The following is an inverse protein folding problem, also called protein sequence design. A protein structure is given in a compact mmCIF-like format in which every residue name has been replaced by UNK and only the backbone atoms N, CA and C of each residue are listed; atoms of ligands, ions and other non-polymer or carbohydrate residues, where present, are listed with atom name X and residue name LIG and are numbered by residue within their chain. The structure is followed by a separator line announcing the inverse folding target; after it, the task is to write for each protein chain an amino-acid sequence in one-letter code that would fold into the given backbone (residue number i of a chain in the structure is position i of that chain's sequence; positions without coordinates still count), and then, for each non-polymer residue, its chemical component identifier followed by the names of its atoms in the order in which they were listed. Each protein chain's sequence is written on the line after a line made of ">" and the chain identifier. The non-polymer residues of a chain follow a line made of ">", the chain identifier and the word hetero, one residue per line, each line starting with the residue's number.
data_IF_060724545247
#
_entry.id   IF_060724545247
#
_cell.length_a   1.000
_cell.length_b   1.000
_cell.length_c   1.000
_cell.angle_alpha   90.00
_cell.angle_beta   90.00
_cell.angle_gamma   90.00
#
_symmetry.space_group_name_H-M   'P 1'
#
loop_
_entity.id
_entity.type
_entity.pdbx_description
1 polymer ?
#
# COMPACT_ATOMS: atom_id res chain seq x y z
N UNK A 1 22.58 -19.08 2.11
CA UNK A 1 23.28 -17.96 1.76
C UNK A 1 22.09 -18.29 0.77
N UNK A 2 21.31 -16.97 0.75
CA UNK A 2 19.89 -16.62 0.10
C UNK A 2 20.32 -15.81 -0.99
N UNK A 3 20.01 -16.36 -2.13
CA UNK A 3 20.32 -14.80 -3.37
C UNK A 3 19.14 -14.24 -3.33
N UNK A 4 20.02 -13.18 -3.34
CA UNK A 4 19.25 -11.66 -3.23
C UNK A 4 18.91 -11.01 -4.67
N UNK A 5 17.21 -11.11 -5.34
CA UNK A 5 16.97 -10.50 -6.45
C UNK A 5 16.63 -8.99 -6.57
N UNK A 6 17.67 -8.57 -6.91
CA UNK A 6 17.03 -7.03 -7.23
C UNK A 6 16.80 -6.74 -8.92
N UNK A 7 15.80 -5.76 -8.44
CA UNK A 7 14.29 -5.89 -9.95
C UNK A 7 14.05 -3.91 -9.93
N UNK A 8 15.01 -3.85 -10.88
CA UNK A 8 14.83 -2.38 -11.18
C UNK A 8 13.33 -1.91 -12.43
N UNK A 9 12.44 -0.61 -11.64
CA UNK A 9 11.35 -0.43 -12.29
C UNK A 9 11.78 0.81 -13.35
N UNK A 10 11.91 0.63 -14.68
CA UNK A 10 11.40 1.57 -15.47
C UNK A 10 10.04 2.24 -15.14
N UNK A 11 10.27 3.53 -14.69
CA UNK A 11 8.98 4.15 -14.39
C UNK A 11 8.62 5.23 -15.61
N UNK A 12 9.40 5.07 -16.63
CA UNK A 12 8.64 5.84 -17.85
C UNK A 12 8.22 4.92 -18.66
N UNK A 13 8.29 3.79 -18.65
CA UNK A 13 7.55 2.25 -19.22
C UNK A 13 6.91 1.75 -18.32
N UNK A 14 6.44 2.38 -17.02
CA UNK A 14 4.92 1.60 -16.36
C UNK A 14 4.05 1.07 -16.76
N UNK A 15 3.82 -0.76 -16.53
CA UNK A 15 2.99 -1.71 -17.15
C UNK A 15 1.59 -1.02 -17.13
N UNK A 16 0.98 -1.47 -18.38
CA UNK A 16 -0.82 -0.92 -18.26
C UNK A 16 -1.38 -1.58 -17.33
N UNK A 17 -2.47 -1.10 -16.79
CA UNK A 17 -3.44 -2.25 -15.98
C UNK A 17 -4.62 -2.65 -17.06
N UNK A 18 -4.34 -3.89 -16.97
CA UNK A 18 -5.04 -5.11 -18.05
C UNK A 18 -6.70 -4.36 -17.41
N UNK A 19 -7.66 -4.96 -18.81
CA UNK A 19 -8.72 -4.77 -18.92
C UNK A 19 -9.68 -5.59 -17.24
N UNK A 20 -9.33 -6.33 -17.16
CA UNK A 20 -9.54 -7.14 -15.83
C UNK A 20 -9.17 -6.40 -14.60
N UNK A 21 -8.19 -5.80 -14.61
CA UNK A 21 -7.51 -5.21 -13.16
C UNK A 21 -8.51 -4.03 -13.32
N UNK A 22 -8.79 -2.95 -14.52
CA UNK A 22 -9.61 -1.87 -14.44
C UNK A 22 -10.78 -1.91 -13.63
N UNK A 23 -11.41 -3.11 -14.53
CA UNK A 23 -13.00 -3.28 -13.83
C UNK A 23 -13.00 -3.77 -12.44
N UNK A 24 -11.66 -4.73 -11.87
CA UNK A 24 -12.03 -5.05 -10.40
C UNK A 24 -11.88 -3.72 -9.73
N UNK A 25 -11.12 -2.99 -9.81
CA UNK A 25 -10.73 -1.18 -9.37
C UNK A 25 -11.84 -0.56 -8.96
N UNK A 26 -12.53 -0.60 -10.82
CA UNK A 26 -14.02 0.16 -10.11
C UNK A 26 -15.02 -0.45 -9.21
N UNK A 27 -14.98 -2.07 -9.38
CA UNK A 27 -16.13 -2.63 -8.59
C UNK A 27 -15.66 -2.21 -6.93
N UNK A 28 -14.30 -1.81 -6.59
CA UNK A 28 -14.19 -1.15 -5.46
C UNK A 28 -14.33 0.35 -5.34
N UNK A 29 -14.60 0.81 -6.33
CA UNK A 29 -14.66 2.65 -5.55
C UNK A 29 -15.87 2.50 -5.97
N UNK A 30 -17.28 1.30 -6.19
CA UNK A 30 -18.54 2.03 -6.15
C UNK A 30 -18.55 0.83 -4.99
N UNK A 31 -18.27 0.08 -4.43
CA UNK A 31 -18.22 -1.06 -2.90
C UNK A 31 -18.51 0.38 -1.89
N UNK A 32 -19.10 0.20 -0.84
CA UNK A 32 -19.10 1.26 0.49
C UNK A 32 -18.43 0.86 1.38
N UNK A 33 -18.02 1.70 1.86
CA UNK A 33 -17.13 1.26 3.12
C UNK A 33 -17.59 0.40 4.24
N UNK A 34 -18.95 0.43 4.47
CA UNK A 34 -19.56 -0.51 5.27
C UNK A 34 -18.75 -1.74 5.40
N UNK A 35 -18.99 -2.26 3.90
CA UNK A 35 -18.60 -3.43 3.43
C UNK A 35 -17.38 -4.07 3.48
N UNK A 36 -16.66 -2.89 3.47
CA UNK A 36 -15.35 -3.55 3.75
C UNK A 36 -15.13 -4.43 5.28
N UNK A 37 -14.65 -5.45 5.23
CA UNK A 37 -14.60 -6.39 6.37
C UNK A 37 -13.41 -5.96 6.96
N UNK A 38 -13.04 -5.31 8.38
CA UNK A 38 -11.88 -5.59 9.02
C UNK A 38 -11.76 -5.79 10.41
N UNK A 39 -12.38 -7.10 10.45
CA UNK A 39 -12.47 -8.23 11.60
C UNK A 39 -11.16 -8.66 12.04
N UNK A 40 -10.67 -9.03 10.91
CA UNK A 40 -9.26 -9.82 11.28
C UNK A 40 -8.00 -8.59 11.64
N UNK A 41 -8.64 -7.42 11.60
CA UNK A 41 -7.70 -6.27 12.16
C UNK A 41 -7.88 -5.31 13.07
N UNK A 42 -6.93 -5.57 14.56
CA UNK A 42 -6.98 -5.37 15.57
C UNK A 42 -6.92 -3.52 15.30
N UNK A 43 -7.79 -3.00 16.14
CA UNK A 43 -8.04 -1.33 16.28
C UNK A 43 -6.76 -0.73 16.64
N UNK A 44 -5.88 0.07 15.88
CA UNK A 44 -4.76 0.81 16.15
C UNK A 44 -5.06 2.01 17.26
N UNK A 45 -4.44 1.14 18.19
CA UNK A 45 -4.19 2.44 19.71
C UNK A 45 -3.05 2.87 19.85
N UNK A 46 -3.30 4.11 20.69
CA UNK A 46 -2.03 5.09 21.25
C UNK A 46 -1.08 4.04 21.72
N UNK A 47 -1.30 3.28 22.28
CA UNK A 47 -0.25 2.42 23.13
C UNK A 47 0.17 1.60 21.82
N UNK A 48 -0.15 1.05 20.51
CA UNK A 48 0.84 0.36 18.97
C UNK A 48 1.44 1.69 18.95
N UNK A 49 1.25 2.62 19.19
CA UNK A 49 1.90 3.74 18.22
C UNK A 49 3.13 3.90 19.10
N UNK A 50 3.16 3.52 20.23
CA UNK A 50 4.73 4.01 21.22
C UNK A 50 5.69 3.28 20.70
N UNK A 51 5.61 2.13 19.96
CA UNK A 51 7.02 2.05 19.81
C UNK A 51 7.13 2.09 18.02
N UNK A 52 6.38 2.79 17.58
CA UNK A 52 6.50 3.18 16.19
C UNK A 52 7.85 3.75 15.63
N UNK A 53 8.70 3.62 14.77
CA UNK A 53 9.94 3.62 14.83
C UNK A 53 9.80 4.44 13.70
N UNK A 54 10.73 5.61 13.53
CA UNK A 54 10.37 7.05 12.40
C UNK A 54 11.11 6.24 10.94
N UNK A 55 10.55 6.37 9.75
CA UNK A 55 10.93 5.88 8.73
C UNK A 55 11.88 6.19 8.06
N UNK A 56 12.91 5.58 8.10
CA UNK A 56 14.66 5.88 7.85
C UNK A 56 14.70 6.57 6.39
N UNK A 57 14.04 5.98 5.74
CA UNK A 57 13.53 6.76 4.30
C UNK A 57 12.96 8.06 4.04
N UNK A 58 12.41 8.69 5.17
CA UNK A 58 11.43 9.90 5.21
C UNK A 58 12.37 11.29 4.87
N UNK A 59 12.50 11.81 3.92
CA UNK A 59 13.02 13.10 3.69
C UNK A 59 12.40 14.14 3.76
N UNK A 60 12.28 14.81 4.65
CA UNK A 60 11.22 15.76 4.86
C UNK A 60 11.42 17.57 3.65
N UNK A 61 10.85 17.29 2.98
CA UNK A 61 10.87 18.36 1.51
C UNK A 61 10.26 19.95 2.42
N UNK A 62 11.06 20.34 2.66
CA UNK A 62 10.93 21.56 3.42
C UNK A 62 10.50 22.77 2.03
N UNK A 63 9.43 23.25 2.17
CA UNK A 63 9.30 24.36 0.96
C UNK A 63 9.33 25.95 2.23
#
# INVERSE_FOLDING_TARGET
>A
MGKIVTYDIDLTKKPKLSKESKLRLKALEAMKDEEIDTSDIPELTADWFKGAIKNPFYKPVNH
#
